data_IF_724751984877
#
_entry.id   IF_724751984877
#
_cell.length_a   1.000
_cell.length_b   1.000
_cell.length_c   1.000
_cell.angle_alpha   90.00
_cell.angle_beta   90.00
_cell.angle_gamma   90.00
#
_symmetry.space_group_name_H-M   'P 1'
#
loop_
_entity.id
_entity.type
_entity.pdbx_description
1 polymer ?
#
# COMPACT_ATOMS: atom_id res chain seq x y z
N UNK A 1 2.44 -19.87 -18.57
CA UNK A 1 2.45 -19.79 -17.04
C UNK A 1 3.55 -20.15 -16.62
N UNK A 2 4.57 -19.04 -16.25
CA UNK A 2 5.88 -19.10 -15.56
C UNK A 2 5.94 -19.83 -14.62
N UNK A 3 6.80 -20.54 -14.65
CA UNK A 3 6.70 -21.86 -12.92
C UNK A 3 7.32 -20.78 -12.06
N UNK A 4 6.10 -21.08 -10.94
CA UNK A 4 6.41 -20.17 -9.85
C UNK A 4 8.00 -21.42 -8.98
N UNK A 5 9.15 -20.47 -8.62
CA UNK A 5 9.66 -21.08 -8.15
C UNK A 5 9.98 -21.01 -6.34
N UNK A 6 9.70 -19.32 -6.50
CA UNK A 6 10.48 -18.90 -5.13
C UNK A 6 9.24 -17.52 -4.95
N UNK A 7 8.45 -17.48 -3.37
CA UNK A 7 7.75 -16.50 -2.88
C UNK A 7 8.27 -15.36 -1.78
N UNK A 8 8.40 -14.36 -1.94
CA UNK A 8 8.94 -13.91 -0.64
C UNK A 8 8.07 -12.37 -0.46
N UNK A 9 8.33 -12.15 0.76
CA UNK A 9 7.66 -11.30 1.34
C UNK A 9 8.24 -10.37 2.15
N UNK A 10 8.68 -9.06 1.69
CA UNK A 10 9.29 -7.91 2.13
C UNK A 10 8.86 -6.80 2.24
N UNK A 11 9.47 -5.81 3.13
CA UNK A 11 8.90 -4.83 3.66
C UNK A 11 9.24 -3.81 1.70
N UNK A 12 8.23 -2.91 1.64
CA UNK A 12 8.27 -2.05 0.90
C UNK A 12 9.60 -0.84 0.95
N UNK A 13 10.34 -0.32 -0.33
CA UNK A 13 11.14 0.39 -0.10
C UNK A 13 11.02 1.54 -1.12
N UNK A 14 11.24 3.07 -0.83
CA UNK A 14 10.86 3.57 -2.04
C UNK A 14 11.94 3.37 -3.66
N UNK A 15 13.02 2.97 -3.30
CA UNK A 15 13.51 2.00 -4.88
C UNK A 15 12.69 1.31 -5.61
N UNK A 16 11.76 0.83 -4.67
CA UNK A 16 10.45 -0.10 -5.24
C UNK A 16 9.59 0.75 -6.13
N UNK A 17 9.30 1.49 -6.32
CA UNK A 17 8.13 2.53 -6.45
C UNK A 17 8.10 2.46 -8.38
N UNK A 18 9.14 2.49 -9.08
CA UNK A 18 8.62 2.12 -10.25
C UNK A 18 8.04 1.22 -10.73
N UNK A 19 8.67 -0.32 -10.26
CA UNK A 19 7.59 -1.43 -10.16
C UNK A 19 6.17 -1.65 -9.21
N UNK A 20 6.11 -0.51 -8.68
CA UNK A 20 5.25 -1.09 -7.89
C UNK A 20 4.10 -0.28 -8.31
N UNK A 21 4.28 0.54 -9.17
CA UNK A 21 3.64 1.93 -10.03
C UNK A 21 3.05 0.94 -11.12
N UNK A 22 4.28 0.21 -11.89
CA UNK A 22 3.73 -0.73 -13.04
C UNK A 22 2.46 -1.42 -12.65
N UNK A 23 2.70 -1.92 -11.42
CA UNK A 23 1.71 -3.47 -10.74
C UNK A 23 0.33 -2.51 -10.34
N UNK A 24 0.36 -1.72 -10.07
CA UNK A 24 -0.62 -0.73 -9.69
C UNK A 24 -1.97 -0.20 -11.01
N UNK A 25 -0.93 0.29 -11.78
CA UNK A 25 -1.78 0.02 -13.75
C UNK A 25 -2.04 -0.77 -13.78
N UNK A 26 -1.45 -1.62 -13.89
CA UNK A 26 -1.94 -3.49 -13.97
C UNK A 26 -3.18 -3.89 -13.35
N UNK A 27 -3.39 -3.54 -12.26
CA UNK A 27 -4.29 -3.94 -11.13
C UNK A 27 -5.24 -3.52 -11.59
N UNK A 28 -5.54 -2.25 -12.18
CA UNK A 28 -6.31 -1.31 -12.04
C UNK A 28 -6.69 -0.94 -13.54
N UNK A 29 -6.75 -1.65 -14.54
CA UNK A 29 -6.73 -1.41 -15.91
C UNK A 29 -7.90 -0.96 -16.55
N UNK A 30 -8.93 -0.68 -15.75
CA UNK A 30 -10.33 0.31 -16.25
C UNK A 30 -10.58 1.46 -15.29
N UNK A 31 -8.98 2.11 -14.94
CA UNK A 31 -8.61 2.83 -14.06
C UNK A 31 -7.92 3.85 -14.24
N UNK A 32 -7.74 5.01 -14.92
CA UNK A 32 -6.76 5.80 -15.76
C UNK A 32 -6.13 6.37 -14.03
N UNK A 33 -4.38 6.71 -14.51
CA UNK A 33 -4.01 6.81 -12.83
C UNK A 33 -4.65 6.83 -11.73
N UNK A 34 -4.87 5.23 -11.65
CA UNK A 34 -5.19 4.38 -10.42
C UNK A 34 -3.84 4.22 -9.31
N UNK A 35 -3.07 4.79 -9.54
CA UNK A 35 -1.57 5.08 -8.76
C UNK A 35 -1.68 5.83 -7.99
N UNK A 36 -0.83 6.15 -6.73
CA UNK A 36 -0.28 6.29 -5.81
C UNK A 36 1.06 6.98 -5.80
N UNK A 37 1.47 8.20 -6.44
CA UNK A 37 2.37 9.27 -6.68
C UNK A 37 3.21 8.97 -5.46
N UNK A 38 4.83 8.86 -5.75
CA UNK A 38 5.87 8.50 -4.99
C UNK A 38 5.63 9.09 -4.23
N UNK A 39 5.60 10.41 -3.60
CA UNK A 39 5.85 10.99 -2.42
C UNK A 39 4.49 10.95 -1.49
N UNK A 40 3.22 9.86 -2.05
CA UNK A 40 2.32 9.35 -1.22
C UNK A 40 2.84 7.74 -0.32
N UNK A 41 3.69 7.08 -1.19
CA UNK A 41 4.12 6.15 -1.30
C UNK A 41 5.21 6.39 -0.19
N UNK A 42 6.28 7.47 -0.27
CA UNK A 42 7.47 7.65 0.34
C UNK A 42 6.79 7.92 1.86
N UNK A 43 5.46 8.99 1.92
CA UNK A 43 4.65 9.08 3.38
C UNK A 43 4.20 7.83 4.29
N UNK A 44 3.98 7.03 3.07
CA UNK A 44 3.54 5.65 4.00
C UNK A 44 4.58 5.10 4.96
N UNK A 45 5.85 4.96 3.70
CA UNK A 45 7.28 4.32 3.88
C UNK A 45 8.10 4.86 5.51
N UNK A 46 7.75 6.32 5.30
CA UNK A 46 8.21 7.10 6.78
C UNK A 46 7.67 7.21 7.67
N UNK A 47 5.84 7.06 7.46
CA UNK A 47 5.57 7.03 8.81
C UNK A 47 5.19 5.53 9.57
N UNK A 48 5.03 4.52 8.50
CA UNK A 48 4.74 3.20 9.10
C UNK A 48 5.69 2.12 7.87
N UNK A 49 6.55 1.86 8.18
CA UNK A 49 7.58 0.81 7.38
C UNK A 49 6.89 -0.63 7.74
N UNK A 50 6.80 -1.38 8.77
CA UNK A 50 6.48 -2.34 8.68
C UNK A 50 4.63 -2.69 7.93
N UNK A 51 4.16 -1.76 7.89
CA UNK A 51 2.63 -1.17 7.37
C UNK A 51 2.69 -1.45 6.00
N UNK A 52 4.03 -1.09 5.26
CA UNK A 52 3.77 -1.38 3.61
C UNK A 52 4.78 -2.93 3.18
N UNK A 53 3.57 -3.45 2.37
CA UNK A 53 4.13 -4.93 2.34
C UNK A 53 4.18 -5.61 0.77
N UNK A 54 5.23 -5.75 0.46
CA UNK A 54 5.43 -5.96 -1.01
C UNK A 54 4.95 -7.82 -1.16
N UNK A 55 4.89 -7.95 -2.09
CA UNK A 55 5.21 -9.57 -2.23
C UNK A 55 6.04 -9.70 -3.59
N UNK A 56 6.59 -10.48 -3.58
CA UNK A 56 8.15 -10.78 -4.77
C UNK A 56 7.78 -12.34 -5.19
N UNK A 57 7.65 -12.52 -6.60
CA UNK A 57 7.38 -13.79 -7.11
C UNK A 57 8.41 -13.70 -8.01
N UNK A 58 9.72 -14.73 -7.76
CA UNK A 58 10.79 -14.78 -8.95
C UNK A 58 11.46 -14.02 -8.65
N UNK A 59 11.83 -13.36 -7.84
CA UNK A 59 12.35 -11.65 -7.80
C UNK A 59 11.66 -10.45 -8.42
N UNK A 60 10.19 -10.72 -9.07
CA UNK A 60 9.39 -9.55 -9.68
C UNK A 60 8.48 -9.50 -8.72
N UNK A 61 8.01 -8.56 -8.38
CA UNK A 61 7.50 -7.29 -7.50
C UNK A 61 5.35 -7.82 -8.02
N UNK A 62 4.87 -8.89 -7.68
CA UNK A 62 3.56 -9.27 -7.41
C UNK A 62 2.47 -8.56 -7.31
N UNK A 63 2.66 -7.48 -6.19
CA UNK A 63 1.59 -7.17 -5.60
C UNK A 63 2.29 -6.37 -4.48
N UNK A 64 1.39 -5.33 -3.54
CA UNK A 64 1.67 -4.47 -2.44
C UNK A 64 0.21 -4.70 -1.44
N UNK A 65 0.58 -4.95 -0.06
CA UNK A 65 -0.58 -4.21 1.00
C UNK A 65 0.29 -2.92 1.27
N UNK A 66 -1.04 -1.88 1.52
CA UNK A 66 -0.50 -0.53 2.42
C UNK A 66 -1.41 -0.24 3.42
N UNK A 67 -0.90 -0.02 4.38
CA UNK A 67 -1.38 -0.12 5.46
C UNK A 67 -1.12 1.45 6.31
N UNK A 68 -2.12 1.40 7.78
CA UNK A 68 -1.51 2.53 8.43
C UNK A 68 -2.43 2.23 9.87
N UNK A 69 -1.73 2.24 11.10
CA UNK A 69 -2.43 2.04 12.12
C UNK A 69 -3.28 3.82 12.68
N UNK A 70 -4.60 3.72 13.27
CA UNK A 70 -5.56 4.61 13.44
C UNK A 70 -6.11 3.74 14.78
N UNK A 71 -6.56 5.35 15.87
CA UNK A 71 -7.57 5.12 17.43
C UNK A 71 -8.58 4.52 16.46
N UNK A 72 -9.15 3.33 16.68
CA UNK A 72 -11.19 2.60 16.20
C UNK A 72 -11.90 3.90 16.68
N UNK A 73 -11.75 4.54 18.00
CA UNK A 73 -13.10 5.42 17.86
C UNK A 73 -13.02 7.01 17.45
N UNK A 74 -12.14 7.17 16.45
CA UNK A 74 -11.93 8.57 15.79
C UNK A 74 -12.95 7.88 14.22
N UNK A 75 -12.72 6.93 13.97
CA UNK A 75 -13.28 6.29 12.37
C UNK A 75 -14.33 5.49 12.70
N UNK A 76 -14.57 5.01 14.35
CA UNK A 76 -15.91 4.18 14.39
C UNK A 76 -17.33 4.37 13.65
N UNK A 77 -17.19 5.62 13.45
CA UNK A 77 -18.45 6.52 12.53
C UNK A 77 -18.26 6.17 11.00
N UNK A 78 -19.40 6.52 10.56
CA UNK A 78 -18.86 6.66 8.97
C UNK A 78 -18.11 7.81 8.67
N UNK A 79 -17.05 7.14 8.31
CA UNK A 79 -16.07 8.66 7.52
C UNK A 79 -15.61 8.50 5.88
N UNK A 80 -15.18 9.11 5.49
CA UNK A 80 -14.66 9.30 3.82
C UNK A 80 -12.63 8.60 3.97
N UNK A 81 -12.91 8.10 2.69
CA UNK A 81 -11.60 7.71 2.71
C UNK A 81 -10.51 9.44 2.53
N UNK A 82 -10.86 10.11 2.06
CA UNK A 82 -10.00 11.56 2.04
C UNK A 82 -10.26 11.69 3.48
N UNK A 83 -10.90 11.47 4.71
CA UNK A 83 -10.79 11.70 6.24
C UNK A 83 -9.79 10.54 6.85
N UNK A 84 -9.95 9.09 6.28
CA UNK A 84 -8.91 8.35 6.98
C UNK A 84 -7.66 8.72 6.65
N UNK A 85 -7.55 8.87 5.24
CA UNK A 85 -5.86 9.50 5.12
C UNK A 85 -5.39 10.35 5.25
N UNK A 86 -6.08 11.50 5.89
CA UNK A 86 -6.13 13.21 6.24
C UNK A 86 -5.66 13.78 4.67
N UNK A 87 -5.96 13.58 3.79
CA UNK A 87 -6.05 13.96 2.44
C UNK A 87 -4.53 13.46 1.61
N UNK A 88 -4.61 12.49 1.64
CA UNK A 88 -3.38 11.61 1.21
C UNK A 88 -2.35 11.82 1.59
N UNK A 89 -2.27 12.64 3.18
CA UNK A 89 -0.75 13.26 3.89
C UNK A 89 -0.78 11.97 4.90
N UNK A 90 -1.59 10.63 5.24
CA UNK A 90 -1.50 10.10 6.20
C UNK A 90 -1.30 10.11 7.55
N UNK A 91 -1.57 11.88 8.25
CA UNK A 91 -1.54 12.01 8.98
C UNK A 91 -2.45 11.84 10.40
N UNK A 92 -3.16 10.40 9.90
CA UNK A 92 -4.09 9.82 10.93
C UNK A 92 -3.22 8.51 11.80
N UNK A 93 -2.15 8.90 10.94
CA UNK A 93 -1.39 7.53 11.28
C UNK A 93 -1.74 7.88 12.95
N UNK A 94 -1.28 6.55 13.69
CA UNK A 94 -0.50 6.64 15.12
C UNK A 94 -0.11 5.29 15.63
N UNK A 95 1.15 5.35 16.08
CA UNK A 95 1.92 4.44 16.20
C UNK A 95 1.05 3.51 17.68
N UNK A 96 0.81 4.30 18.35
CA UNK A 96 -0.08 3.44 19.72
C UNK A 96 -1.52 3.82 19.23
N UNK A 97 -2.07 3.52 18.10
CA UNK A 97 -3.40 3.27 17.66
C UNK A 97 -3.93 1.65 17.80
N UNK A 98 -5.32 1.43 17.61
CA UNK A 98 -5.32 -0.14 18.20
C UNK A 98 -6.06 -0.74 17.20
N UNK A 99 -6.19 -0.32 15.64
CA UNK A 99 -7.00 -0.79 14.41
C UNK A 99 -5.47 -0.47 13.15
N UNK A 100 -5.51 -1.39 12.60
CA UNK A 100 -4.83 -1.63 11.48
C UNK A 100 -5.76 -1.06 9.94
N UNK A 101 -5.35 -0.40 9.80
CA UNK A 101 -6.32 0.07 8.42
C UNK A 101 -5.57 0.17 7.22
N UNK A 102 -6.20 -0.73 6.47
CA UNK A 102 -5.48 -1.19 5.14
C UNK A 102 -6.07 0.54 3.93
N UNK A 103 -5.12 1.03 3.18
CA UNK A 103 -5.35 1.60 2.93
C UNK A 103 -5.21 1.30 1.06
N UNK A 104 -4.34 0.19 0.68
CA UNK A 104 -4.85 -0.48 -0.71
C UNK A 104 -4.33 -1.82 -1.02
N UNK A 105 -5.10 -2.82 -0.92
CA UNK A 105 -4.16 -4.05 -1.53
C UNK A 105 -4.37 -4.45 -3.10
N UNK A 106 -3.57 -4.83 -3.90
CA UNK A 106 -3.23 -4.78 -4.78
C UNK A 106 -2.37 -5.98 -5.10
N UNK A 107 -2.36 -6.97 -6.54
CA UNK A 107 -2.06 -8.05 -7.05
C UNK A 107 -2.26 -7.91 -8.95
N UNK A 108 -0.97 -7.88 -9.07
CA UNK A 108 -0.87 -7.51 -10.96
C UNK A 108 -1.10 -8.96 -11.29
N UNK A 109 -1.95 -9.28 -12.41
CA UNK A 109 -2.60 -10.07 -13.17
C UNK A 109 -2.05 -11.33 -13.33
N UNK A 110 -0.47 -11.20 -13.52
CA UNK A 110 0.02 -12.59 -14.31
C UNK A 110 0.63 -13.14 -13.16
#
# INVERSE_FOLDING_TARGET
MTKIENVELEFLTLPDYEALKEAMIEAYPSMPEAYWKEMHIQALIDKFPEGQVKIVVNGELAGCALAIIVDYDRFEARHTYREVTAGYTFNTHKDSGDVLYGIDVFIKPE
#
